data_IF_746492958998
#
_entry.id   IF_746492958998
#
_cell.length_a   1.000
_cell.length_b   1.000
_cell.length_c   1.000
_cell.angle_alpha   90.00
_cell.angle_beta   90.00
_cell.angle_gamma   90.00
#
_symmetry.space_group_name_H-M   'P 1'
#
loop_
_entity.id
_entity.type
_entity.pdbx_description
1 polymer ?
#
# COMPACT_ATOMS: atom_id res chain seq x y z
N UNK A 1 -13.67 -79.71 -23.71
CA UNK A 1 -12.53 -79.14 -24.08
C UNK A 1 -13.11 -77.84 -24.59
N UNK A 2 -13.93 -77.41 -25.32
CA UNK A 2 -13.92 -76.10 -26.29
C UNK A 2 -14.49 -75.25 -25.45
N UNK A 3 -15.73 -75.97 -24.61
CA UNK A 3 -16.47 -74.79 -23.42
C UNK A 3 -15.35 -73.84 -22.87
N UNK A 4 -14.51 -74.88 -21.97
CA UNK A 4 -13.75 -74.26 -20.68
C UNK A 4 -13.03 -73.49 -21.66
N UNK A 5 -12.17 -73.54 -22.72
CA UNK A 5 -10.96 -72.62 -23.63
C UNK A 5 -12.30 -71.52 -23.53
N UNK A 6 -13.01 -71.03 -24.29
CA UNK A 6 -14.17 -69.81 -24.61
C UNK A 6 -14.29 -69.08 -23.21
N UNK A 7 -15.05 -69.87 -22.22
CA UNK A 7 -14.96 -68.93 -20.83
C UNK A 7 -13.45 -68.45 -20.00
N UNK A 8 -12.26 -69.43 -20.30
CA UNK A 8 -10.75 -68.63 -19.92
C UNK A 8 -10.58 -67.56 -20.76
N UNK A 9 -10.78 -67.34 -22.10
CA UNK A 9 -10.63 -66.50 -22.98
C UNK A 9 -11.32 -65.45 -22.95
N UNK A 10 -12.74 -65.13 -22.22
CA UNK A 10 -13.49 -64.22 -21.77
C UNK A 10 -12.81 -63.58 -20.73
N UNK A 11 -12.57 -63.98 -19.19
CA UNK A 11 -12.23 -63.91 -18.12
C UNK A 11 -10.56 -62.91 -18.58
N UNK A 12 -10.07 -63.71 -19.64
CA UNK A 12 -8.60 -63.16 -20.14
C UNK A 12 -8.83 -61.55 -20.33
N UNK A 13 -9.68 -61.40 -21.07
CA UNK A 13 -10.38 -60.23 -22.14
C UNK A 13 -10.89 -59.16 -21.06
N UNK A 14 -11.66 -59.73 -20.17
CA UNK A 14 -12.34 -58.43 -18.84
C UNK A 14 -11.23 -58.08 -18.17
N UNK A 15 -10.38 -59.04 -18.21
CA UNK A 15 -9.24 -58.34 -17.12
C UNK A 15 -8.35 -57.47 -17.59
N UNK A 16 -7.92 -57.53 -19.08
CA UNK A 16 -7.54 -56.59 -19.92
C UNK A 16 -7.88 -55.57 -20.20
N UNK A 17 -9.28 -55.25 -19.76
CA UNK A 17 -10.11 -54.22 -20.40
C UNK A 17 -10.58 -53.66 -19.09
N UNK A 18 -10.48 -54.14 -17.65
CA UNK A 18 -10.59 -53.11 -16.91
C UNK A 18 -10.08 -52.10 -16.77
N UNK A 19 -10.76 -50.87 -16.36
CA UNK A 19 -10.51 -49.55 -16.87
C UNK A 19 -9.66 -49.18 -15.15
N UNK A 20 -8.21 -49.55 -15.55
CA UNK A 20 -7.29 -48.87 -14.43
C UNK A 20 -7.41 -47.19 -14.47
N UNK A 21 -8.09 -47.21 -13.65
CA UNK A 21 -8.10 -45.84 -13.07
C UNK A 21 -6.84 -45.47 -13.01
N UNK A 22 -6.04 -44.90 -14.06
CA UNK A 22 -4.55 -44.07 -14.08
C UNK A 22 -4.96 -42.84 -12.89
N UNK A 23 -4.66 -43.00 -12.36
CA UNK A 23 -4.84 -41.93 -10.73
C UNK A 23 -3.64 -41.04 -11.40
N UNK A 24 -3.18 -40.21 -12.58
CA UNK A 24 -2.32 -39.87 -13.20
C UNK A 24 -1.91 -38.37 -12.40
N UNK A 25 -2.44 -38.16 -11.36
CA UNK A 25 -2.24 -37.48 -10.34
C UNK A 25 -1.67 -37.88 -8.93
N UNK A 26 -0.48 -37.87 -8.45
CA UNK A 26 -0.14 -37.81 -7.65
C UNK A 26 -0.38 -36.64 -6.90
N UNK A 27 -0.93 -36.67 -5.54
CA UNK A 27 -1.29 -34.98 -4.94
C UNK A 27 -0.36 -34.23 -4.74
N UNK A 28 -0.56 -33.13 -5.23
CA UNK A 28 1.21 -32.56 -5.10
C UNK A 28 1.20 -32.32 -3.51
N UNK A 29 2.14 -32.59 -2.83
CA UNK A 29 2.49 -32.61 -1.46
C UNK A 29 3.23 -30.92 -2.19
N UNK A 30 3.07 -30.48 -1.00
CA UNK A 30 4.06 -29.09 -0.43
C UNK A 30 4.88 -29.30 0.92
N UNK A 31 5.89 -28.54 0.68
CA UNK A 31 6.00 -28.24 2.00
C UNK A 31 6.52 -27.13 2.88
N UNK A 32 5.18 -26.26 1.79
CA UNK A 32 5.00 -24.86 2.76
C UNK A 32 3.97 -25.13 3.40
N UNK A 33 3.72 -24.75 4.95
CA UNK A 33 3.03 -25.56 6.05
C UNK A 33 2.50 -23.99 6.54
N UNK A 34 1.34 -23.92 6.62
CA UNK A 34 -0.02 -22.60 7.25
C UNK A 34 1.06 -22.21 8.65
N UNK A 35 1.20 -22.96 9.50
CA UNK A 35 1.62 -22.58 10.82
C UNK A 35 3.04 -21.91 10.43
N UNK A 36 4.06 -22.18 9.70
CA UNK A 36 5.24 -21.94 9.27
C UNK A 36 5.59 -20.38 8.09
N UNK A 37 4.69 -20.50 7.12
CA UNK A 37 5.26 -19.67 6.16
C UNK A 37 3.88 -18.96 6.03
N UNK A 38 2.87 -19.22 5.71
CA UNK A 38 1.52 -18.60 4.92
C UNK A 38 1.51 -17.77 6.49
N UNK A 39 0.76 -18.47 7.56
CA UNK A 39 0.51 -17.02 8.65
C UNK A 39 1.39 -15.96 8.87
N UNK A 40 2.93 -15.91 7.86
CA UNK A 40 3.78 -14.90 8.48
C UNK A 40 3.06 -13.87 7.00
N UNK A 41 2.66 -14.21 5.98
CA UNK A 41 2.24 -13.76 4.96
C UNK A 41 1.15 -13.14 5.14
N UNK A 42 0.14 -13.97 5.94
CA UNK A 42 -0.91 -13.28 6.08
C UNK A 42 -1.12 -11.92 6.74
N UNK A 43 -0.21 -12.53 8.35
CA UNK A 43 0.27 -11.45 9.03
C UNK A 43 0.60 -9.98 8.43
N UNK A 44 1.38 -10.20 8.12
CA UNK A 44 2.13 -9.13 6.85
C UNK A 44 1.73 -8.17 6.05
N UNK A 45 0.56 -9.29 5.46
CA UNK A 45 0.05 -8.27 3.92
C UNK A 45 -1.86 -8.84 4.20
N UNK A 46 -2.34 -9.46 4.41
CA UNK A 46 -3.81 -9.31 4.62
C UNK A 46 -4.71 -9.09 5.87
N UNK A 47 -4.83 -9.83 6.94
CA UNK A 47 -5.22 -9.72 7.92
C UNK A 47 -5.55 -8.13 8.34
N UNK A 48 -4.66 -6.95 7.99
CA UNK A 48 -4.97 -5.85 8.77
C UNK A 48 -6.25 -5.11 7.63
N UNK A 49 -6.77 -5.97 6.57
CA UNK A 49 -7.96 -5.69 6.18
C UNK A 49 -9.25 -6.97 6.16
N UNK A 50 -8.71 -8.09 5.92
CA UNK A 50 -9.28 -9.41 6.52
C UNK A 50 -9.19 -10.06 7.86
N UNK A 51 -10.39 -9.19 8.59
CA UNK A 51 -10.58 -9.74 9.29
C UNK A 51 -12.48 -9.86 9.86
N UNK A 52 -12.01 -10.21 10.97
CA UNK A 52 -14.27 -10.95 11.45
C UNK A 52 -14.69 -9.60 11.44
N UNK A 53 -16.27 -9.70 10.98
CA UNK A 53 -17.00 -8.99 10.73
C UNK A 53 -16.20 -7.48 9.78
N UNK A 54 -15.12 -7.75 9.13
CA UNK A 54 -14.44 -6.87 7.94
C UNK A 54 -15.52 -6.98 6.31
N UNK A 55 -14.92 -5.72 5.67
CA UNK A 55 -15.78 -5.81 4.58
C UNK A 55 -16.10 -7.25 3.55
N UNK A 56 -14.79 -8.08 3.78
CA UNK A 56 -14.53 -9.32 3.00
C UNK A 56 -14.01 -10.14 4.14
N UNK A 57 -13.81 -11.49 3.68
CA UNK A 57 -13.71 -12.86 4.54
C UNK A 57 -12.48 -12.46 5.18
N UNK A 58 -12.46 -13.20 6.41
CA UNK A 58 -12.00 -13.28 7.41
C UNK A 58 -10.05 -14.49 6.85
N UNK A 59 -9.18 -14.28 7.31
CA UNK A 59 -8.06 -14.93 7.25
C UNK A 59 -7.31 -14.59 8.46
N UNK A 60 -7.68 -14.50 9.87
CA UNK A 60 -7.33 -14.66 10.77
C UNK A 60 -7.00 -15.92 11.62
N UNK A 61 -7.45 -17.06 11.28
CA UNK A 61 -7.24 -18.97 11.12
C UNK A 61 -6.94 -19.36 10.64
N UNK A 62 -6.56 -20.61 10.48
CA UNK A 62 -6.36 -21.75 9.59
C UNK A 62 -7.75 -22.04 8.79
N UNK A 63 -8.52 -22.36 9.64
CA UNK A 63 -9.53 -23.04 9.01
C UNK A 63 -10.25 -21.68 8.23
N UNK A 64 -10.43 -20.35 8.78
CA UNK A 64 -10.84 -19.16 7.27
C UNK A 64 -10.07 -19.31 6.57
N UNK A 65 -8.68 -19.43 6.09
CA UNK A 65 -7.79 -19.43 5.28
C UNK A 65 -8.31 -20.09 4.41
N UNK A 66 -8.11 -21.86 4.90
CA UNK A 66 -8.10 -22.94 4.23
C UNK A 66 -9.54 -22.78 3.29
N UNK A 67 -10.51 -22.81 4.50
CA UNK A 67 -11.98 -22.43 3.07
C UNK A 67 -11.59 -21.44 2.01
N UNK A 68 -10.67 -20.21 1.83
CA UNK A 68 -10.70 -19.47 0.91
C UNK A 68 -9.60 -19.18 -0.26
N UNK A 69 -8.92 -20.70 -0.15
CA UNK A 69 -7.32 -21.07 -0.63
C UNK A 69 -7.43 -20.72 -2.06
N UNK A 70 -8.61 -20.98 -2.61
CA UNK A 70 -8.57 -20.98 -4.32
C UNK A 70 -8.86 -19.62 -4.63
N UNK A 71 -9.42 -18.55 -3.68
CA UNK A 71 -10.10 -17.24 -3.77
C UNK A 71 -8.70 -16.01 -3.86
N UNK A 72 -7.83 -17.13 -2.51
CA UNK A 72 -6.74 -16.22 -2.55
C UNK A 72 -5.13 -16.21 -3.63
N UNK A 73 -5.36 -17.67 -3.87
CA UNK A 73 -4.47 -18.05 -5.39
C UNK A 73 -4.87 -16.83 -6.25
N UNK A 74 -6.19 -17.17 -6.73
CA UNK A 74 -6.46 -16.68 -7.62
C UNK A 74 -6.32 -14.87 -7.57
N UNK A 75 -6.85 -13.79 -6.44
CA UNK A 75 -6.67 -13.15 -6.00
C UNK A 75 -5.02 -12.25 -6.09
N UNK A 76 -4.29 -13.42 -5.64
CA UNK A 76 -2.60 -12.85 -5.55
C UNK A 76 -2.30 -12.90 -7.34
N UNK A 77 -2.57 -14.32 -7.49
CA UNK A 77 -2.05 -14.84 -8.76
C UNK A 77 -2.69 -13.47 -10.18
N UNK A 78 -3.81 -12.53 -9.80
CA UNK A 78 -4.39 -11.74 -10.69
C UNK A 78 -4.01 -10.25 -10.11
N UNK A 79 -2.74 -10.35 -9.28
CA UNK A 79 -2.49 -8.88 -8.69
C UNK A 79 -3.10 -8.35 -7.63
N UNK A 80 -4.42 -9.06 -7.72
CA UNK A 80 -5.40 -7.75 -7.13
C UNK A 80 -5.59 -7.68 -5.51
N UNK A 81 -5.14 -8.79 -4.82
CA UNK A 81 -4.74 -8.96 -3.70
C UNK A 81 -3.06 -8.91 -2.99
N UNK A 82 -2.36 -8.08 -2.20
CA UNK A 82 -2.74 -7.13 -1.44
C UNK A 82 -3.10 -5.86 -2.81
N UNK A 83 -3.58 -4.81 -2.42
CA UNK A 83 -4.21 -3.65 -3.34
C UNK A 83 -2.99 -2.68 -3.54
N UNK A 84 -2.06 -3.41 -4.49
CA UNK A 84 -1.10 -2.34 -4.71
C UNK A 84 -0.79 -2.45 -6.21
N UNK A 85 -0.38 -0.93 -7.00
CA UNK A 85 -0.18 -0.75 -8.40
C UNK A 85 1.02 -0.49 -8.93
N UNK A 86 2.34 -0.37 -8.10
CA UNK A 86 3.26 -0.22 -8.39
C UNK A 86 4.19 -1.80 -8.69
N UNK A 87 4.47 -1.53 -9.81
CA UNK A 87 5.10 -2.59 -10.54
C UNK A 87 6.80 -2.60 -10.03
N UNK A 88 6.86 -4.10 -9.53
CA UNK A 88 8.35 -4.08 -8.80
C UNK A 88 9.80 -3.75 -9.50
N UNK A 89 10.61 -3.28 -9.39
CA UNK A 89 11.32 -2.92 -10.28
C UNK A 89 11.62 -1.19 -10.62
N UNK A 90 10.76 -0.80 -10.41
CA UNK A 90 10.40 0.78 -10.72
C UNK A 90 10.07 1.69 -9.36
N UNK A 91 11.05 2.44 -8.54
CA UNK A 91 11.17 2.45 -7.68
C UNK A 91 11.02 1.78 -6.65
N UNK A 92 11.19 2.40 -5.38
CA UNK A 92 11.49 1.78 -3.58
C UNK A 92 10.76 2.51 -3.52
N UNK A 93 9.50 2.10 -2.41
CA UNK A 93 8.50 2.32 -1.71
C UNK A 93 8.38 2.12 -0.43
N UNK A 94 8.39 3.00 0.80
CA UNK A 94 8.50 2.51 2.36
C UNK A 94 6.80 2.09 2.56
N UNK A 95 5.90 2.24 1.57
CA UNK A 95 4.61 1.98 2.05
C UNK A 95 4.08 0.50 1.23
N UNK A 96 4.92 -0.27 0.27
CA UNK A 96 5.18 -1.16 -0.51
C UNK A 96 4.31 -2.23 0.02
N UNK A 97 3.32 -2.12 0.04
CA UNK A 97 2.29 -3.80 0.28
C UNK A 97 2.16 -4.94 -0.37
N UNK A 98 3.26 -5.18 -1.76
CA UNK A 98 3.04 -6.07 -2.73
C UNK A 98 3.76 -7.29 -2.03
N UNK A 99 3.33 -8.74 -2.39
CA UNK A 99 4.06 -9.67 -2.05
C UNK A 99 5.17 -10.18 -3.37
N UNK A 100 6.07 -10.60 -2.45
CA UNK A 100 7.48 -10.76 -3.13
C UNK A 100 6.84 -11.88 -4.04
N UNK A 101 7.91 -12.34 -5.42
CA UNK A 101 7.71 -13.71 -6.06
C UNK A 101 7.52 -14.86 -5.29
N UNK A 102 8.72 -15.06 -4.00
CA UNK A 102 9.10 -15.98 -3.35
C UNK A 102 7.59 -16.09 -2.29
N UNK A 103 6.75 -15.32 -1.84
CA UNK A 103 5.68 -15.12 -0.77
C UNK A 103 4.72 -15.41 -1.97
N UNK A 104 4.21 -15.23 -3.21
CA UNK A 104 3.52 -15.89 -4.18
C UNK A 104 3.33 -16.99 -4.44
N UNK A 105 4.49 -17.74 -4.47
CA UNK A 105 4.77 -18.73 -4.59
C UNK A 105 5.15 -19.74 -3.38
N UNK A 106 5.14 -19.62 -2.38
CA UNK A 106 4.55 -19.78 -1.22
C UNK A 106 2.82 -19.89 -1.09
N UNK A 107 2.69 -18.91 -1.37
CA UNK A 107 0.95 -19.45 -1.48
C UNK A 107 0.32 -20.24 -2.33
N UNK A 108 0.42 -20.13 -3.40
CA UNK A 108 0.19 -20.90 -4.62
C UNK A 108 0.49 -22.35 -4.25
N UNK A 109 1.54 -22.51 -3.95
CA UNK A 109 2.32 -24.13 -3.36
C UNK A 109 1.14 -24.71 -2.50
N UNK A 110 1.05 -23.61 -1.52
CA UNK A 110 0.14 -23.84 -0.23
C UNK A 110 -0.66 -24.86 -0.30
N UNK A 111 -1.69 -23.78 -1.59
CA UNK A 111 -3.48 -24.17 -1.75
C UNK A 111 -3.05 -25.13 -2.79
N UNK A 112 -2.46 -25.52 -3.46
CA UNK A 112 -1.81 -26.46 -4.89
C UNK A 112 -1.87 -27.69 -3.89
N UNK A 113 -1.13 -27.44 -2.63
CA UNK A 113 -0.72 -28.57 -1.86
C UNK A 113 -1.85 -29.55 -1.51
N UNK A 114 -2.76 -28.74 -1.29
CA UNK A 114 -3.82 -29.02 -0.32
C UNK A 114 -4.00 -27.86 1.00
N UNK A 115 -3.52 -27.19 1.25
CA UNK A 115 -3.03 -26.22 2.48
C UNK A 115 -2.41 -27.08 3.40
N UNK A 116 -1.34 -27.89 3.73
CA UNK A 116 -1.51 -28.15 4.93
C UNK A 116 -0.96 -27.59 6.24
N UNK A 117 -1.53 -28.52 7.54
CA UNK A 117 -1.12 -26.97 7.93
C UNK A 117 0.32 -27.06 8.97
N UNK A 118 0.55 -28.06 9.30
CA UNK A 118 1.75 -28.56 9.86
C UNK A 118 2.32 -29.60 9.49
N UNK A 119 3.77 -30.00 9.57
CA UNK A 119 4.48 -31.37 9.07
C UNK A 119 3.59 -32.27 9.67
N UNK A 120 2.94 -32.75 10.86
CA UNK A 120 1.85 -33.47 10.76
C UNK A 120 0.87 -34.10 10.38
N UNK A 121 0.34 -33.08 8.99
CA UNK A 121 -0.43 -33.32 8.41
C UNK A 121 -0.14 -33.57 6.86
N UNK A 122 1.26 -33.36 6.76
CA UNK A 122 1.58 -33.63 5.42
C UNK A 122 1.99 -35.21 5.67
N UNK A 123 2.44 -35.92 6.75
CA UNK A 123 2.77 -37.24 6.72
C UNK A 123 1.87 -38.15 6.91
N UNK A 124 1.00 -37.82 7.81
CA UNK A 124 -0.19 -38.97 8.28
C UNK A 124 -1.41 -38.85 8.03
N UNK A 125 -2.15 -37.74 7.39
CA UNK A 125 -3.68 -37.54 7.37
C UNK A 125 -4.19 -37.82 8.75
N UNK A 126 -3.87 -37.69 10.12
CA UNK A 126 -3.84 -37.32 11.30
C UNK A 126 -3.78 -36.33 11.71
N UNK A 127 -5.41 -35.80 12.24
CA UNK A 127 -5.45 -34.62 12.11
C UNK A 127 -4.73 -34.69 14.49
N UNK A 128 -3.42 -34.21 14.53
CA UNK A 128 -3.03 -34.00 15.50
C UNK A 128 -4.16 -33.42 16.59
N UNK A 129 -5.11 -33.55 17.06
CA UNK A 129 -6.08 -32.88 18.39
C UNK A 129 -4.76 -32.26 19.16
N UNK A 130 -4.58 -31.25 19.17
CA UNK A 130 -4.09 -30.74 20.64
C UNK A 130 -2.80 -29.49 20.40
N UNK A 131 -2.56 -29.27 19.00
CA UNK A 131 -1.67 -28.03 18.69
C UNK A 131 -2.71 -26.96 19.13
N UNK A 132 -2.78 -25.40 20.11
CA UNK A 132 -3.56 -24.04 19.63
C UNK A 132 -3.28 -23.68 18.47
N UNK A 133 -4.11 -22.97 17.24
CA UNK A 133 -4.33 -22.85 16.10
C UNK A 133 -3.35 -21.42 16.49
N UNK A 134 -2.64 -21.91 15.38
CA UNK A 134 -2.00 -20.44 15.25
C UNK A 134 -3.06 -19.46 14.83
N UNK A 135 -3.05 -18.28 15.74
CA UNK A 135 -3.77 -17.06 15.07
C UNK A 135 -2.79 -16.08 14.36
N UNK A 136 -3.69 -15.91 13.18
CA UNK A 136 -2.95 -14.85 12.49
C UNK A 136 -2.98 -13.72 13.22
N UNK A 137 -1.93 -13.06 13.59
CA UNK A 137 -2.42 -11.70 14.23
C UNK A 137 -1.79 -10.55 13.40
N UNK A 138 -2.44 -9.18 13.66
CA UNK A 138 -1.61 -7.85 12.65
C UNK A 138 -0.49 -7.64 13.75
N UNK A 139 0.49 -7.44 12.68
CA UNK A 139 1.68 -7.37 12.81
C UNK A 139 2.09 -6.23 13.37
N UNK A 140 0.91 -5.07 14.11
CA UNK A 140 0.80 -3.56 14.06
C UNK A 140 -0.14 -3.39 14.90
N UNK A 141 0.05 -2.92 16.38
CA UNK A 141 -1.07 -2.33 17.41
C UNK A 141 -1.46 -1.15 16.74
N UNK A 142 -2.99 -1.73 16.48
CA UNK A 142 -3.80 -0.20 16.13
C UNK A 142 -4.44 0.52 17.07
N UNK A 143 -4.31 -0.23 18.20
CA UNK A 143 -5.05 0.68 19.11
C UNK A 143 -4.01 1.98 20.05
N UNK A 144 -2.70 1.86 19.93
CA UNK A 144 -1.66 2.95 20.50
C UNK A 144 -0.59 3.93 18.99
N UNK A 145 -0.56 4.94 19.28
CA UNK A 145 0.16 6.03 18.76
C UNK A 145 1.64 5.05 18.39
N UNK A 146 2.06 5.07 17.04
CA UNK A 146 3.28 4.14 16.74
C UNK A 146 4.07 5.71 17.52
N UNK A 147 4.55 7.01 16.73
CA UNK A 147 5.40 7.83 16.99
C UNK A 147 4.97 8.21 19.08
N UNK A 148 4.24 7.74 19.53
CA UNK A 148 4.41 8.14 20.80
C UNK A 148 3.24 8.88 20.88
N UNK A 149 3.09 9.84 21.80
CA UNK A 149 1.71 10.70 22.35
C UNK A 149 1.97 11.85 21.05
N UNK A 150 0.98 11.99 20.09
CA UNK A 150 1.09 13.33 19.46
C UNK A 150 0.93 14.81 20.52
N UNK A 151 1.93 15.90 19.45
CA UNK A 151 1.38 17.06 19.86
C UNK A 151 0.07 17.54 19.91
N UNK A 152 -0.47 17.22 18.76
CA UNK A 152 -2.01 17.62 18.75
C UNK A 152 -2.77 16.88 18.02
N UNK A 153 -3.75 16.56 19.38
CA UNK A 153 -4.82 15.12 18.69
C UNK A 153 -6.23 15.79 18.17
N UNK A 154 -6.39 15.73 17.18
CA UNK A 154 -8.06 16.02 16.78
C UNK A 154 -8.83 15.44 16.48
N UNK A 155 -10.39 15.00 16.60
CA UNK A 155 -11.29 14.14 16.39
C UNK A 155 -12.05 14.46 15.22
N UNK A 156 -12.12 13.57 14.25
CA UNK A 156 -12.95 13.64 12.87
C UNK A 156 -14.41 14.03 13.15
N UNK A 157 -15.55 14.58 12.43
CA UNK A 157 -16.52 13.97 12.89
C UNK A 157 -17.04 12.68 12.37
N UNK A 158 -18.01 12.23 13.56
CA UNK A 158 -18.66 11.47 13.25
C UNK A 158 -19.17 11.12 11.71
N UNK A 159 -19.02 9.81 11.46
CA UNK A 159 -19.24 9.14 9.75
C UNK A 159 -20.30 7.92 10.40
N UNK A 160 -21.61 8.10 10.08
CA UNK A 160 -22.32 6.37 9.84
C UNK A 160 -22.17 6.23 8.63
N UNK A 161 -21.68 4.98 8.44
CA UNK A 161 -21.56 4.22 7.31
C UNK A 161 -22.58 3.10 7.33
N UNK A 162 -23.24 2.92 6.61
CA UNK A 162 -24.19 1.97 6.15
C UNK A 162 -23.93 0.83 6.27
N UNK A 163 -24.78 -0.65 6.72
CA UNK A 163 -24.27 -1.53 6.12
C UNK A 163 -24.63 -1.75 4.77
N UNK A 164 -23.31 -2.47 4.08
CA UNK A 164 -23.09 -2.73 2.90
C UNK A 164 -22.84 -1.60 2.06
N UNK A 165 -23.05 -0.35 2.23
CA UNK A 165 -22.43 1.13 1.86
C UNK A 165 -21.60 0.53 0.70
N UNK A 166 -21.32 0.97 -0.55
CA UNK A 166 -21.04 1.32 -1.89
C UNK A 166 -19.57 2.24 -1.40
N UNK A 167 -18.37 2.36 -2.30
CA UNK A 167 -17.31 3.21 -2.19
C UNK A 167 -18.22 4.41 -1.51
N UNK A 168 -18.08 5.48 -0.25
CA UNK A 168 -17.91 6.64 0.05
C UNK A 168 -16.85 7.30 0.57
N UNK A 169 -16.95 8.60 0.10
CA UNK A 169 -16.04 9.56 0.23
C UNK A 169 -16.45 11.11 0.73
N UNK A 170 -15.60 10.69 2.11
CA UNK A 170 -15.95 12.35 3.01
C UNK A 170 -15.28 13.33 3.11
N UNK A 171 -15.38 14.44 3.25
CA UNK A 171 -14.36 15.38 3.35
C UNK A 171 -14.63 16.21 4.21
N UNK A 172 -13.83 16.41 5.34
CA UNK A 172 -14.15 17.34 7.09
C UNK A 172 -12.79 18.52 6.97
N UNK A 173 -13.21 19.63 7.12
CA UNK A 173 -12.26 20.29 7.87
C UNK A 173 -12.26 20.56 9.30
N UNK A 174 -11.01 20.15 9.75
CA UNK A 174 -10.08 19.84 10.99
C UNK A 174 -10.03 21.55 11.15
N UNK A 175 -9.83 22.57 12.17
CA UNK A 175 -9.32 23.15 12.95
C UNK A 175 -8.26 22.56 14.05
N UNK A 176 -7.09 22.75 13.82
CA UNK A 176 -5.99 22.76 14.51
C UNK A 176 -5.74 23.43 15.75
N UNK A 177 -6.12 24.72 15.73
CA UNK A 177 -6.00 25.25 16.59
C UNK A 177 -4.76 25.75 17.27
N UNK A 178 -3.93 26.21 15.76
CA UNK A 178 -2.62 26.44 15.81
C UNK A 178 -2.20 27.90 16.58
N UNK A 179 -1.84 27.92 17.44
CA UNK A 179 -1.79 29.63 17.80
C UNK A 179 -0.25 30.55 17.23
N UNK A 180 0.65 29.89 16.91
CA UNK A 180 1.37 30.17 15.78
C UNK A 180 2.02 29.45 14.52
N UNK A 181 2.77 30.06 14.23
CA UNK A 181 3.67 29.30 13.27
C UNK A 181 4.05 27.82 13.69
N UNK A 182 3.78 26.43 13.07
CA UNK A 182 4.43 25.08 13.49
C UNK A 182 5.32 24.61 12.41
N UNK A 183 5.95 23.95 12.41
CA UNK A 183 6.39 22.87 11.66
C UNK A 183 6.30 21.79 12.20
N UNK A 184 5.70 20.67 10.93
CA UNK A 184 5.21 19.74 11.57
C UNK A 184 6.51 18.31 10.35
N UNK A 185 7.15 17.64 11.83
CA UNK A 185 7.67 16.17 11.21
C UNK A 185 7.00 14.71 11.01
N UNK A 186 5.80 15.11 11.17
CA UNK A 186 5.09 13.49 11.10
C UNK A 186 2.96 13.63 11.43
N UNK A 187 2.76 12.86 10.51
CA UNK A 187 1.32 12.98 11.04
C UNK A 187 0.74 11.42 11.16
N UNK A 188 -0.16 11.03 11.91
CA UNK A 188 -0.56 9.97 12.04
C UNK A 188 -2.18 9.82 12.50
N UNK A 189 -2.85 8.79 11.52
CA UNK A 189 -4.02 9.01 11.78
C UNK A 189 -4.43 7.34 12.20
N UNK A 190 -5.67 7.36 13.58
CA UNK A 190 -6.51 6.26 14.23
C UNK A 190 -7.61 6.49 13.63
N UNK A 191 -8.16 5.15 12.55
CA UNK A 191 -9.61 5.11 12.81
C UNK A 191 -9.93 4.54 13.88
N UNK A 192 -10.74 5.21 14.42
CA UNK A 192 -12.18 4.86 15.18
C UNK A 192 -12.91 3.41 15.01
N UNK A 193 -13.22 2.72 13.85
CA UNK A 193 -13.54 1.45 13.23
C UNK A 193 -12.69 1.55 11.81
N UNK A 194 -11.71 0.73 12.08
CA UNK A 194 -10.47 0.58 10.67
C UNK A 194 -11.25 -0.59 9.48
N UNK A 195 -12.59 -1.21 10.24
CA UNK A 195 -12.66 -2.43 9.16
C UNK A 195 -13.24 -1.80 7.91
N UNK A 196 -14.08 0.20 8.31
CA UNK A 196 -14.99 0.65 7.28
C UNK A 196 -14.16 1.75 6.57
N UNK A 197 -12.47 1.84 6.76
CA UNK A 197 -11.68 2.82 6.35
C UNK A 197 -11.13 2.28 5.39
N UNK A 198 -11.37 2.86 4.41
CA UNK A 198 -9.87 2.52 3.23
C UNK A 198 -8.38 3.38 3.03
N UNK A 199 -8.72 4.62 3.28
CA UNK A 199 -7.75 5.27 3.15
C UNK A 199 -7.92 6.51 3.52
N UNK A 200 -7.16 7.28 4.19
CA UNK A 200 -7.68 8.62 4.39
C UNK A 200 -6.58 9.83 3.85
N UNK A 201 -6.74 10.89 3.47
CA UNK A 201 -6.06 12.30 2.85
C UNK A 201 -5.86 13.33 3.29
N UNK A 202 -5.07 13.63 3.96
CA UNK A 202 -4.62 15.15 4.63
C UNK A 202 -4.24 16.08 3.85
N UNK A 203 -5.20 17.23 3.87
CA UNK A 203 -4.55 18.88 3.20
C UNK A 203 -4.77 19.63 3.64
N UNK A 204 -3.78 20.98 3.14
CA UNK A 204 -3.84 21.90 4.21
C UNK A 204 -4.58 22.93 3.56
N UNK A 205 -5.94 23.44 3.97
CA UNK A 205 -7.30 23.55 3.12
C UNK A 205 -6.91 25.17 2.36
N UNK A 206 -5.67 25.90 2.96
CA UNK A 206 -5.62 27.22 2.58
C UNK A 206 -4.25 27.07 1.35
N UNK A 207 -3.74 26.31 1.54
CA UNK A 207 -2.65 26.14 0.48
C UNK A 207 -2.90 24.82 -0.52
N UNK A 208 -3.67 23.87 -0.25
CA UNK A 208 -3.94 22.62 -1.13
C UNK A 208 -2.61 21.59 -0.54
N UNK A 209 -1.78 22.06 0.05
CA UNK A 209 -0.26 21.46 0.03
C UNK A 209 -1.05 20.07 0.73
N UNK A 210 -0.34 18.56 0.05
CA UNK A 210 -0.89 17.64 0.51
C UNK A 210 0.36 17.08 1.79
N UNK A 211 0.00 16.85 3.00
CA UNK A 211 0.63 16.44 4.13
C UNK A 211 0.82 14.90 4.92
N UNK A 212 0.07 13.71 3.74
CA UNK A 212 0.26 12.43 3.93
C UNK A 212 -1.32 11.93 3.51
N UNK A 213 -1.36 10.49 3.72
CA UNK A 213 -1.88 9.44 3.61
C UNK A 213 -2.17 8.53 4.49
N UNK A 214 -3.08 8.06 5.05
CA UNK A 214 -3.02 6.91 5.89
C UNK A 214 -3.99 5.79 4.75
N UNK A 215 -3.25 4.51 4.93
CA UNK A 215 -4.08 2.91 4.29
C UNK A 215 -3.95 1.99 5.54
N UNK A 216 -4.54 1.05 5.60
CA UNK A 216 -4.67 0.21 6.84
C UNK A 216 -3.23 -0.64 6.79
N UNK A 217 -1.79 -0.63 5.81
CA UNK A 217 -0.62 -0.88 5.78
C UNK A 217 0.29 0.00 5.96
N UNK A 218 -0.35 1.40 6.17
CA UNK A 218 0.83 2.55 6.06
C UNK A 218 0.22 3.76 7.21
N UNK A 219 0.25 3.32 8.48
CA UNK A 219 -0.52 4.45 8.99
C UNK A 219 -0.26 5.71 9.65
N UNK A 220 1.33 5.63 9.40
CA UNK A 220 1.96 6.50 10.03
C UNK A 220 2.88 7.85 8.31
N UNK A 221 2.36 9.09 8.46
CA UNK A 221 3.62 9.64 7.60
C UNK A 221 4.54 10.20 8.27
N UNK A 222 6.06 9.82 8.03
CA UNK A 222 7.08 10.61 8.48
C UNK A 222 7.96 11.11 7.84
N UNK A 223 8.28 11.85 7.87
CA UNK A 223 8.80 13.19 7.01
C UNK A 223 10.38 12.66 7.23
N UNK A 224 11.48 12.62 5.93
CA UNK A 224 12.75 12.54 6.28
C UNK A 224 13.28 13.40 7.36
N UNK A 225 14.36 12.59 7.79
CA UNK A 225 15.23 13.89 8.76
C UNK A 225 15.76 15.08 8.54
N UNK A 226 15.18 15.85 9.38
CA UNK A 226 15.26 17.74 8.64
C UNK A 226 14.66 18.21 7.67
N UNK A 227 13.59 17.71 7.33
CA UNK A 227 12.24 18.04 6.75
C UNK A 227 11.16 18.16 7.26
N UNK A 228 10.11 19.09 7.26
CA UNK A 228 8.91 19.49 7.80
C UNK A 228 8.09 20.56 6.84
N UNK A 229 6.89 20.01 6.96
CA UNK A 229 5.80 20.56 6.85
C UNK A 229 5.83 21.99 7.43
N UNK A 230 5.63 23.37 7.00
CA UNK A 230 5.25 24.62 7.79
C UNK A 230 4.22 24.90 7.58
N UNK A 231 3.07 24.67 8.98
CA UNK A 231 1.80 25.37 9.20
C UNK A 231 1.83 26.39 9.76
N UNK A 232 1.15 28.00 9.01
CA UNK A 232 1.11 28.77 9.98
C UNK A 232 -0.34 28.77 11.38
N UNK A 233 -0.32 29.94 11.69
CA UNK A 233 -0.93 29.88 12.68
C UNK A 233 -2.66 29.89 11.90
N UNK A 234 -3.70 28.96 12.57
CA UNK A 234 -4.85 29.30 12.13
C UNK A 234 -5.00 28.19 11.11
N UNK A 235 -3.72 27.56 10.59
CA UNK A 235 -4.47 26.19 9.83
C UNK A 235 -5.41 25.86 9.85
N UNK A 236 -5.94 24.83 8.86
CA UNK A 236 -7.08 24.04 9.15
C UNK A 236 -6.46 22.54 7.67
N UNK A 237 -6.89 21.87 8.29
CA UNK A 237 -6.80 20.23 7.76
C UNK A 237 -7.86 20.01 7.14
N UNK A 238 -7.88 19.73 5.52
CA UNK A 238 -8.88 18.68 5.06
C UNK A 238 -8.48 17.69 5.09
N UNK A 239 -9.84 16.60 5.47
CA UNK A 239 -9.23 15.13 5.63
C UNK A 239 -10.42 14.54 5.23
N UNK A 240 -10.06 13.82 3.62
CA UNK A 240 -11.12 13.21 2.89
C UNK A 240 -10.48 12.17 3.45
N UNK A 241 -11.63 10.98 3.54
CA UNK A 241 -11.40 10.20 4.24
C UNK A 241 -12.85 8.65 3.44
N UNK A 242 -11.86 7.70 2.79
CA UNK A 242 -12.80 6.55 1.90
C UNK A 242 -13.29 5.88 2.50
N UNK A 243 -14.84 5.45 2.32
CA UNK A 243 -15.01 4.78 3.29
C UNK A 243 -15.95 3.25 2.97
N UNK A 244 -15.95 2.16 3.10
CA UNK A 244 -16.80 1.07 2.59
C UNK A 244 -17.38 0.17 3.59
N UNK A 245 -18.47 -0.08 3.48
CA UNK A 245 -19.55 -0.72 4.88
C UNK A 245 -19.64 -2.25 4.63
N UNK A 246 -19.18 -2.49 6.19
CA UNK A 246 -19.27 -3.55 6.27
C UNK A 246 -20.86 -4.64 6.14
N UNK A 247 -21.16 -5.52 7.00
CA UNK A 247 -22.24 -6.18 6.71
C UNK A 247 -23.35 -5.76 7.97
N UNK A 248 -22.72 -4.76 8.95
CA UNK A 248 -23.55 -3.96 9.90
C UNK A 248 -23.33 -2.21 9.68
N UNK A 249 -24.06 -1.96 10.33
CA UNK A 249 -23.94 -0.16 9.67
C UNK A 249 -22.67 0.21 11.31
N UNK A 250 -22.06 0.76 11.12
CA UNK A 250 -20.98 1.33 11.80
C UNK A 250 -20.94 3.05 11.86
N UNK A 251 -20.35 3.84 13.17
CA UNK A 251 -20.18 4.73 13.21
C UNK A 251 -18.56 4.76 13.59
N UNK A 252 -17.97 5.73 12.42
CA UNK A 252 -16.86 5.97 12.45
C UNK A 252 -16.35 6.95 13.26
N UNK A 253 -15.62 7.41 13.75
CA UNK A 253 -14.79 8.81 14.90
C UNK A 253 -13.48 8.49 14.92
N UNK A 254 -12.74 8.82 13.03
CA UNK A 254 -11.17 8.74 13.16
C UNK A 254 -10.38 10.02 14.20
N UNK A 255 -9.29 9.90 14.44
CA UNK A 255 -8.58 10.88 15.44
C UNK A 255 -7.00 10.94 14.60
N UNK A 256 -6.91 12.31 14.33
CA UNK A 256 -5.58 12.49 13.50
C UNK A 256 -4.93 13.34 14.68
N UNK A 257 -3.37 12.67 14.80
CA UNK A 257 -2.35 12.99 15.59
C UNK A 257 -1.64 13.81 14.87
N UNK A 258 -0.46 14.96 15.29
CA UNK A 258 0.44 15.87 14.49
C UNK A 258 1.71 15.82 15.65
N UNK A 259 2.18 15.37 14.84
CA UNK A 259 3.79 15.72 15.82
C UNK A 259 4.53 16.66 15.18
N UNK A 260 5.20 18.10 15.59
CA UNK A 260 5.74 18.67 15.44
C UNK A 260 7.18 18.54 15.33
N UNK A 261 7.88 19.21 14.65
CA UNK A 261 9.42 19.51 14.45
C UNK A 261 10.14 20.73 15.70
N UNK A 262 11.70 20.41 15.50
CA UNK A 262 12.33 21.50 15.80
C UNK A 262 11.96 22.61 14.78
N UNK A 263 11.91 23.75 15.41
CA UNK A 263 11.81 25.05 14.99
C UNK A 263 12.98 25.43 13.69
N UNK A 264 13.99 24.65 14.67
CA UNK A 264 15.30 24.87 13.50
C UNK A 264 15.30 23.83 12.09
N UNK A 265 14.32 23.09 12.10
CA UNK A 265 14.56 21.90 11.08
C UNK A 265 14.62 22.78 9.81
N UNK A 266 15.55 22.56 8.82
CA UNK A 266 16.26 23.12 7.70
C UNK A 266 15.08 23.25 6.62
N UNK A 267 14.73 22.19 5.91
CA UNK A 267 14.22 22.06 5.40
C UNK A 267 12.60 21.97 5.27
N UNK A 268 11.83 22.79 4.24
CA UNK A 268 10.56 23.20 4.27
C UNK A 268 10.06 22.05 2.84
N UNK A 269 9.51 21.40 3.71
CA UNK A 269 8.74 20.38 2.26
C UNK A 269 7.68 21.31 1.17
N UNK A 270 6.99 20.65 -0.23
CA UNK A 270 6.59 21.46 -0.88
C UNK A 270 5.91 20.68 -1.69
N UNK A 271 5.00 21.03 -2.50
CA UNK A 271 4.40 20.26 -3.53
C UNK A 271 4.79 21.04 -4.77
N UNK A 272 4.49 19.86 -5.56
CA UNK A 272 5.44 20.56 -6.95
C UNK A 272 3.88 19.25 -8.16
N UNK A 273 2.78 20.13 -8.68
CA UNK A 273 1.98 19.51 -8.97
C UNK A 273 1.67 19.58 -10.89
N UNK A 274 2.06 18.31 -11.09
CA UNK A 274 1.85 18.08 -12.54
C UNK A 274 0.56 17.72 -13.30
N UNK A 275 -0.42 18.53 -14.42
CA UNK A 275 -1.48 18.18 -14.92
C UNK A 275 -1.39 17.90 -16.16
N UNK A 276 -1.15 16.63 -16.47
CA UNK A 276 -1.42 15.28 -17.58
C UNK A 276 -2.23 16.27 -18.25
N UNK A 277 -2.00 16.46 -19.81
CA UNK A 277 -3.31 16.60 -20.86
C UNK A 277 -3.17 15.53 -21.79
N UNK A 278 -4.15 15.49 -22.50
CA UNK A 278 -4.62 14.51 -23.44
C UNK A 278 -4.02 14.88 -24.64
N UNK A 279 -3.35 14.05 -24.81
CA UNK A 279 -2.44 13.93 -26.39
C UNK A 279 -2.76 13.13 -27.45
N UNK A 280 -3.85 13.36 -27.20
CA UNK A 280 -4.50 11.56 -28.33
C UNK A 280 -4.22 10.77 -27.80
N UNK A 281 -4.89 9.36 -28.78
CA UNK A 281 -4.53 8.03 -28.61
C UNK A 281 -4.66 7.25 -26.95
N UNK A 282 -4.99 8.13 -26.14
CA UNK A 282 -5.48 7.33 -24.93
C UNK A 282 -4.39 7.54 -24.17
N UNK A 283 -3.90 8.56 -24.65
CA UNK A 283 -2.56 9.20 -23.51
C UNK A 283 -2.62 10.63 -22.96
N UNK A 284 -2.70 10.56 -21.58
CA UNK A 284 -2.03 11.69 -21.07
C UNK A 284 -1.08 12.11 -20.41
N UNK A 285 -0.18 13.16 -20.61
CA UNK A 285 1.21 13.98 -20.53
C UNK A 285 1.17 14.91 -19.88
N UNK A 286 1.96 15.26 -18.56
CA UNK A 286 2.38 16.41 -18.22
C UNK A 286 4.33 15.99 -18.03
N UNK A 287 4.97 17.26 -18.22
CA UNK A 287 6.32 17.66 -18.02
C UNK A 287 6.20 18.90 -17.32
N UNK A 288 7.83 18.82 -16.64
CA UNK A 288 8.22 20.20 -16.03
C UNK A 288 10.09 20.07 -16.21
N UNK A 289 10.53 21.19 -16.26
CA UNK A 289 12.01 21.21 -15.73
C UNK A 289 12.26 21.57 -14.36
N UNK A 290 13.01 20.73 -13.47
CA UNK A 290 13.43 20.87 -12.16
C UNK A 290 14.59 22.71 -12.39
N UNK A 291 13.98 23.76 -11.64
CA UNK A 291 14.72 24.93 -11.19
C UNK A 291 16.42 24.49 -10.36
N UNK A 292 16.17 23.65 -9.33
CA UNK A 292 16.90 23.66 -8.27
C UNK A 292 17.23 21.91 -8.00
N UNK A 293 18.17 21.60 -7.87
CA UNK A 293 18.67 20.30 -6.94
C UNK A 293 17.36 19.87 -5.91
N UNK A 294 16.47 18.87 -6.13
CA UNK A 294 15.40 18.87 -5.27
C UNK A 294 15.25 16.90 -5.02
N UNK A 295 14.75 16.99 -3.57
CA UNK A 295 14.52 15.63 -3.58
C UNK A 295 12.66 15.69 -3.24
N UNK A 296 12.38 14.58 -3.95
CA UNK A 296 11.31 13.82 -3.88
C UNK A 296 11.09 12.80 -3.05
N UNK A 297 10.28 12.84 -2.42
CA UNK A 297 9.87 11.53 -1.38
C UNK A 297 8.46 11.08 -1.10
N UNK A 298 7.63 11.61 -1.83
CA UNK A 298 6.17 11.06 -2.38
C UNK A 298 5.59 11.20 -3.11
N UNK A 299 4.98 10.59 -3.96
CA UNK A 299 3.73 10.92 -5.01
C UNK A 299 1.93 10.48 -4.96
N UNK A 300 1.50 11.59 -5.04
CA UNK A 300 0.31 11.31 -5.20
C UNK A 300 -0.38 11.48 -6.61
N UNK A 301 -0.94 10.40 -7.40
CA UNK A 301 -1.61 10.62 -8.63
C UNK A 301 -2.95 10.06 -8.61
N UNK A 302 -3.39 11.40 -8.86
CA UNK A 302 -5.01 11.31 -8.66
C UNK A 302 -5.58 11.15 -10.11
N UNK A 303 -5.69 9.80 -10.22
CA UNK A 303 -5.93 8.89 -11.57
C UNK A 303 -7.66 9.14 -12.13
N UNK A 304 -7.94 9.41 -13.00
CA UNK A 304 -9.15 9.62 -13.93
C UNK A 304 -9.76 8.15 -14.51
N UNK A 305 -11.00 7.85 -13.92
CA UNK A 305 -11.23 6.52 -14.67
C UNK A 305 -10.83 6.32 -16.14
N UNK A 306 -10.64 5.11 -16.32
CA UNK A 306 -10.08 4.48 -17.72
C UNK A 306 -8.60 5.00 -18.24
N UNK A 307 -7.64 4.92 -17.00
CA UNK A 307 -6.34 4.78 -16.83
C UNK A 307 -6.08 3.66 -16.69
N UNK A 308 -5.30 2.45 -17.45
CA UNK A 308 -4.87 0.91 -17.16
C UNK A 308 -3.24 1.39 -16.76
N UNK A 309 -2.47 2.49 -16.60
CA UNK A 309 -1.03 2.38 -16.36
C UNK A 309 -1.22 3.83 -16.36
N UNK A 310 -0.19 4.11 -15.62
CA UNK A 310 0.93 6.01 -15.14
C UNK A 310 2.17 5.37 -14.81
N UNK A 311 3.48 6.18 -15.92
CA UNK A 311 4.73 5.81 -16.13
C UNK A 311 5.13 7.33 -15.34
N UNK A 312 6.09 7.72 -14.46
CA UNK A 312 6.48 8.86 -13.64
C UNK A 312 8.11 8.55 -13.79
N UNK A 313 8.28 9.59 -14.70
CA UNK A 313 10.23 9.28 -14.99
C UNK A 313 10.76 10.82 -15.07
N UNK A 314 12.02 10.44 -14.90
CA UNK A 314 13.12 11.80 -14.55
C UNK A 314 14.04 11.77 -15.76
N UNK A 315 14.18 12.47 -16.94
CA UNK A 315 15.22 12.92 -17.77
C UNK A 315 16.60 13.64 -16.70
N UNK A 316 17.48 13.00 -16.85
CA UNK A 316 18.78 13.36 -16.20
C UNK A 316 19.69 14.75 -17.29
N UNK A 317 19.99 15.76 -17.03
CA UNK A 317 20.86 16.92 -17.95
C UNK A 317 21.65 15.99 -18.59
N UNK A 318 22.18 14.96 -18.39
CA UNK A 318 23.08 14.16 -19.20
C UNK A 318 22.36 13.40 -19.82
N UNK A 319 20.89 13.19 -20.04
CA UNK A 319 20.20 12.53 -20.99
C UNK A 319 20.46 10.73 -20.45
N UNK A 320 20.73 10.33 -19.09
CA UNK A 320 19.87 9.16 -18.40
C UNK A 320 18.50 9.49 -17.98
N UNK A 321 17.69 8.70 -18.36
CA UNK A 321 16.07 8.18 -18.02
C UNK A 321 15.60 7.32 -17.09
N UNK A 322 15.85 7.80 -15.63
CA UNK A 322 14.94 6.76 -14.98
C UNK A 322 13.28 6.85 -14.30
N UNK A 323 13.03 6.04 -14.27
CA UNK A 323 11.60 5.29 -14.17
C UNK A 323 11.51 5.47 -12.72
N UNK A 324 11.14 6.23 -12.12
CA UNK A 324 10.66 6.31 -10.40
C UNK A 324 9.39 5.51 -10.30
N UNK A 325 8.30 6.01 -11.27
CA UNK A 325 7.03 5.05 -11.18
C UNK A 325 6.96 4.27 -12.52
N UNK A 326 6.35 2.98 -12.14
CA UNK A 326 5.33 2.54 -13.55
C UNK A 326 4.62 1.96 -12.15
N UNK A 327 3.05 1.90 -12.38
CA UNK A 327 1.79 1.89 -11.92
C UNK A 327 0.43 1.38 -12.83
N UNK A 328 0.23 0.01 -12.53
CA UNK A 328 -0.66 -0.17 -13.75
C UNK A 328 -1.86 -1.31 -12.88
N UNK A 329 -2.88 -1.74 -13.23
CA UNK A 329 -4.24 -1.81 -12.69
C UNK A 329 -4.74 -1.90 -11.35
N UNK A 330 -4.71 -0.54 -11.68
CA UNK A 330 -5.23 0.41 -10.21
C UNK A 330 -6.46 -0.14 -9.52
N UNK A 331 -6.11 -0.34 -7.96
CA UNK A 331 -7.74 -1.04 -7.28
C UNK A 331 -8.76 0.64 -7.22
N UNK A 332 -9.94 0.40 -7.88
CA UNK A 332 -10.56 1.98 -7.92
C UNK A 332 -11.24 2.70 -6.34
N UNK A 333 -10.91 0.98 -5.68
CA UNK A 333 -11.32 1.23 -4.41
C UNK A 333 -10.18 1.48 -3.18
N UNK A 334 -8.75 1.44 -3.62
CA UNK A 334 -7.83 2.14 -3.16
C UNK A 334 -6.76 3.07 -3.67
N UNK A 335 -7.24 4.09 -2.93
CA UNK A 335 -6.29 5.20 -3.90
C UNK A 335 -5.33 5.18 -3.00
N UNK A 336 -3.86 4.80 -3.43
CA UNK A 336 -2.88 5.22 -2.77
C UNK A 336 -1.88 5.71 -3.34
N UNK A 337 -0.83 6.88 -2.43
CA UNK A 337 -0.17 7.30 -2.84
C UNK A 337 1.34 6.46 -2.90
N UNK A 338 2.70 6.78 -3.33
CA UNK A 338 4.15 6.28 -3.66
C UNK A 338 5.41 6.75 -2.68
N UNK A 339 5.22 6.58 -1.63
CA UNK A 339 5.90 6.60 -0.53
C UNK A 339 7.49 6.71 -0.71
N UNK A 340 8.16 7.18 -1.07
CA UNK A 340 9.88 6.68 -1.59
C UNK A 340 10.56 5.98 -0.22
N UNK A 341 11.03 4.94 -0.13
CA UNK A 341 11.76 4.23 1.03
C UNK A 341 12.86 5.28 1.61
N UNK A 342 13.66 6.07 0.64
CA UNK A 342 14.62 6.93 0.43
C UNK A 342 14.35 8.34 -0.42
N UNK A 343 14.75 9.23 0.00
CA UNK A 343 14.07 10.92 -1.38
C UNK A 343 14.99 10.81 -2.10
N UNK A 344 14.42 10.48 -3.14
CA UNK A 344 15.35 10.85 -4.66
C UNK A 344 15.61 12.31 -4.97
N UNK A 345 16.81 12.05 -5.56
CA UNK A 345 17.72 13.50 -5.54
C UNK A 345 17.36 13.58 -7.48
N UNK A 346 16.46 14.05 -7.51
CA UNK A 346 16.44 15.03 -8.85
C UNK A 346 17.31 16.01 -8.84
N UNK A 347 18.14 16.28 -10.15
CA UNK A 347 19.36 17.18 -10.52
C UNK A 347 18.66 18.41 -10.82
N UNK A 348 19.12 19.45 -10.71
CA UNK A 348 18.91 21.03 -11.71
C UNK A 348 18.53 20.83 -12.98
N UNK A 349 17.56 20.56 -13.45
CA UNK A 349 17.37 20.63 -15.03
C UNK A 349 17.21 19.74 -15.48
N UNK A 350 16.70 18.73 -14.32
CA UNK A 350 15.95 17.61 -15.08
C UNK A 350 14.69 17.73 -15.65
N UNK A 351 14.27 16.96 -16.32
CA UNK A 351 13.03 16.57 -16.70
C UNK A 351 11.80 15.65 -16.45
N UNK A 352 11.19 16.04 -15.19
CA UNK A 352 10.19 15.18 -14.73
C UNK A 352 8.89 15.13 -15.52
N UNK A 353 8.60 13.67 -15.82
CA UNK A 353 7.05 13.13 -16.46
C UNK A 353 6.32 12.79 -16.02
N UNK A 354 5.12 12.81 -16.21
CA UNK A 354 3.83 11.85 -15.97
C UNK A 354 3.79 11.52 -16.85
N UNK A 355 2.97 10.39 -17.47
CA UNK A 355 2.69 9.93 -18.43
C UNK A 355 1.53 8.53 -17.93
N UNK A 356 -0.16 9.08 -18.70
CA UNK A 356 -0.84 7.72 -18.10
C UNK A 356 -1.53 7.32 -19.54
N UNK A 357 -1.28 5.63 -19.53
CA UNK A 357 -2.58 5.20 -21.08
C UNK A 357 -3.47 4.45 -20.38
N UNK A 358 -4.74 4.55 -21.40
CA UNK A 358 -6.07 3.70 -21.13
C UNK A 358 -6.35 4.00 -22.20
N UNK A 359 -7.52 3.36 -22.47
CA UNK A 359 -8.59 3.55 -23.65
C UNK A 359 -8.59 5.02 -24.94
N UNK A 360 -9.06 4.49 -26.03
CA UNK A 360 -8.60 5.16 -27.15
C UNK A 360 -8.98 7.10 -26.23
N UNK A 361 -10.00 6.78 -25.73
CA UNK A 361 -10.32 8.37 -25.08
C UNK A 361 -10.42 8.21 -23.63
N UNK A 362 -9.59 9.17 -23.17
CA UNK A 362 -9.38 9.41 -21.41
C UNK A 362 -9.93 10.48 -21.23
N UNK A 363 -11.41 10.70 -20.29
CA UNK A 363 -11.85 11.71 -19.54
C UNK A 363 -11.02 11.86 -18.57
N UNK A 364 -11.01 13.60 -18.78
CA UNK A 364 -10.77 14.30 -17.52
C UNK A 364 -8.98 14.65 -17.69
N UNK A 365 -7.95 14.73 -16.12
CA UNK A 365 -7.17 15.24 -16.20
C UNK A 365 -6.52 14.21 -15.32
N UNK A 366 -5.31 13.99 -15.58
CA UNK A 366 -4.58 12.95 -14.32
C UNK A 366 -3.97 14.50 -13.84
N UNK A 367 -3.61 14.20 -12.30
CA UNK A 367 -2.84 15.05 -11.59
C UNK A 367 -1.69 14.62 -10.86
N UNK A 368 -0.73 14.63 -10.70
CA UNK A 368 0.32 14.14 -10.37
C UNK A 368 0.86 14.82 -9.39
N UNK A 369 1.09 14.58 -7.85
CA UNK A 369 1.28 16.18 -6.84
C UNK A 369 2.72 15.15 -6.35
N UNK A 370 3.93 15.48 -6.50
CA UNK A 370 4.78 15.33 -6.05
C UNK A 370 5.66 15.85 -4.58
N UNK A 371 5.50 15.75 -3.64
CA UNK A 371 6.23 16.14 -2.17
C UNK A 371 7.44 15.95 -2.34
N UNK A 372 8.10 17.28 -2.22
CA UNK A 372 9.34 17.76 -2.52
C UNK A 372 10.02 18.43 -1.34
N UNK A 373 11.66 18.48 -1.50
CA UNK A 373 12.00 19.09 -0.10
C UNK A 373 13.58 20.11 -0.94
N UNK A 374 14.04 21.28 -0.74
CA UNK A 374 14.80 21.33 -1.31
C UNK A 374 16.31 21.23 -0.27
N UNK A 375 17.40 20.58 -0.06
CA UNK A 375 18.26 21.08 0.58
C UNK A 375 19.09 22.19 0.52
N UNK A 376 19.11 22.66 1.73
CA UNK A 376 20.18 23.96 1.97
C UNK A 376 21.58 23.57 1.77
N UNK A 377 22.09 24.57 1.33
CA UNK A 377 23.82 24.38 1.30
C UNK A 377 24.23 24.18 2.60
N UNK A 378 24.82 23.73 2.84
CA UNK A 378 25.66 23.86 4.47
C UNK A 378 25.79 25.52 4.95
N UNK A 379 25.27 25.57 5.85
CA UNK A 379 26.07 27.20 6.21
C UNK A 379 27.18 27.39 6.11
N UNK A 380 27.59 28.27 5.34
CA UNK A 380 29.34 28.87 5.40
C UNK A 380 29.46 28.99 7.26
N UNK A 381 30.96 28.03 6.92
CA UNK A 381 31.98 28.06 8.52
C UNK A 381 31.14 29.42 8.72
N UNK A 382 31.12 29.92 10.08
CA UNK A 382 31.12 31.06 10.94
C UNK A 382 32.34 31.75 10.63
N UNK A 383 32.35 33.20 10.57
CA UNK A 383 33.74 33.85 10.02
C UNK A 383 33.71 33.74 11.27
N UNK A 384 35.26 33.03 11.76
CA UNK A 384 35.71 33.73 13.01
C UNK A 384 35.98 34.98 13.14
N UNK A 385 35.56 35.90 13.66
CA UNK A 385 36.01 37.31 13.50
C UNK A 385 36.98 37.46 14.92
N UNK A 386 38.17 37.03 14.22
CA UNK A 386 39.31 37.61 14.83
C UNK A 386 38.83 38.51 16.13
N UNK A 387 39.27 38.63 16.85
CA UNK A 387 39.27 39.77 18.16
C UNK A 387 40.37 41.09 17.53
N UNK A 388 39.67 42.31 17.35
CA UNK A 388 40.88 43.46 16.48
C UNK A 388 41.67 43.47 17.83
N UNK A 389 43.22 43.56 17.65
CA UNK A 389 44.15 43.85 18.65
C UNK A 389 44.11 45.02 19.22
N UNK A 390 43.96 45.30 20.60
CA UNK A 390 44.47 46.47 21.10
C UNK A 390 45.14 47.75 20.14
N UNK A 391 44.54 48.72 19.72
CA UNK A 391 45.09 50.05 19.61
C UNK A 391 46.55 50.31 20.16
N UNK A 392 47.85 50.11 20.37
CA UNK A 392 49.08 50.60 21.36
C UNK A 392 48.53 52.38 20.79
#
# INVERSE_FOLDING_TARGET
MRKAIFACSVVIVTLLFSPQRLFSHETLTTTVLFDREIVRILDKHCVMCHVEKGPSFPLETYEQTWVQGRKIRAGVLARHMPPWAAVQGYGQFSNDNSLTLRETQFIVSWVEGLGPRNAGTVFTNVVSSGARPAAVRAHVDFGAWQLGEPDVKRQLPAATIASRQANDVRRSVIDLELKEDRRVRALEFMPGDRRVVRAAFFTVQETGQWLGSWTPWYGVVQLPAGAAYRLPAGSHIVAEVHYRGTNEQVVERGTLGVYFADQATPHAVSDLVLEAKDEGGGKLRAETRLAADTYAWALRPEIPGGVRSIEVSARAPNGGTDVLLFAKDFPADWPTPFVFATPVLLRRGTILSVTAYGGPTLPGKLRLTVSRYFRLPPAPPATEILPRAPAT
#
